data_IF_966129944658
#
_entry.id   IF_966129944658
#
_cell.length_a   1.000
_cell.length_b   1.000
_cell.length_c   1.000
_cell.angle_alpha   90.00
_cell.angle_beta   90.00
_cell.angle_gamma   90.00
#
_symmetry.space_group_name_H-M   'P 1'
#
loop_
_entity.id
_entity.type
_entity.pdbx_description
1 polymer ?
#
# COMPACT_ATOMS: atom_id res chain seq x y z
N UNK A 1 -12.31 8.79 -9.69
CA UNK A 1 -11.79 7.27 -9.82
C UNK A 1 -11.71 6.50 -8.45
N UNK A 2 -12.34 5.10 -8.82
CA UNK A 2 -12.62 4.17 -7.72
C UNK A 2 -11.19 3.33 -8.07
N UNK A 3 -10.70 2.49 -6.25
CA UNK A 3 -9.78 1.89 -6.62
C UNK A 3 -9.78 0.95 -7.61
N UNK A 4 -11.23 0.10 -7.76
CA UNK A 4 -11.11 -1.10 -9.20
C UNK A 4 -10.53 -0.20 -10.26
N UNK A 5 -10.89 0.92 -10.59
CA UNK A 5 -10.47 1.55 -11.88
C UNK A 5 -8.82 1.67 -11.65
N UNK A 6 -8.16 2.03 -10.88
CA UNK A 6 -7.06 1.94 -10.52
C UNK A 6 -6.18 0.67 -10.76
N UNK A 7 -6.49 -0.52 -10.17
CA UNK A 7 -6.28 -1.69 -10.26
C UNK A 7 -6.42 -2.02 -11.87
N UNK A 8 -7.18 -2.02 -12.09
CA UNK A 8 -7.21 -2.11 -14.07
C UNK A 8 -5.92 -1.78 -14.72
N UNK A 9 -5.58 -0.32 -14.23
CA UNK A 9 -4.07 0.11 -14.64
C UNK A 9 -2.84 -0.20 -14.27
N UNK A 10 -3.15 -1.23 -13.08
CA UNK A 10 -1.59 -1.40 -12.54
C UNK A 10 -1.44 -2.74 -13.55
N UNK A 11 0.00 -2.82 -13.73
CA UNK A 11 0.37 -3.93 -14.29
C UNK A 11 0.68 -5.31 -13.64
N UNK A 12 0.75 -4.91 -12.11
CA UNK A 12 1.24 -6.14 -11.47
C UNK A 12 0.21 -5.90 -10.34
N UNK A 13 -0.50 -7.09 -9.89
CA UNK A 13 -1.95 -7.17 -8.63
C UNK A 13 -1.27 -8.41 -7.63
N UNK A 14 -0.13 -8.29 -7.45
CA UNK A 14 0.76 -8.98 -6.42
C UNK A 14 0.52 -9.11 -5.20
N UNK A 15 -0.08 -10.00 -4.13
CA UNK A 15 -0.71 -9.95 -3.41
C UNK A 15 0.70 -10.35 -2.68
N UNK A 16 1.26 -9.94 -1.41
CA UNK A 16 2.49 -10.48 -0.47
C UNK A 16 2.00 -10.00 0.88
N UNK A 17 2.35 -11.37 1.00
CA UNK A 17 1.37 -11.39 2.69
C UNK A 17 2.74 -12.19 3.32
N UNK A 18 2.71 -12.13 4.65
CA UNK A 18 3.95 -12.73 5.32
C UNK A 18 3.30 -13.11 6.73
N UNK A 19 3.65 -14.39 7.42
CA UNK A 19 2.78 -14.89 8.78
C UNK A 19 4.05 -13.87 9.94
N UNK A 20 3.49 -14.01 10.83
CA UNK A 20 3.34 -13.02 12.30
C UNK A 20 4.84 -13.69 12.55
N UNK A 21 5.24 -14.78 12.69
CA UNK A 21 6.29 -15.20 12.89
C UNK A 21 7.46 -15.01 12.20
N UNK A 22 7.65 -14.14 10.65
CA UNK A 22 8.40 -13.57 10.33
C UNK A 22 9.39 -13.18 10.46
N UNK A 23 10.63 -13.03 10.82
CA UNK A 23 11.66 -12.27 11.68
C UNK A 23 12.25 -10.93 10.45
N UNK A 24 12.30 -9.96 11.07
CA UNK A 24 12.38 -8.69 10.59
C UNK A 24 13.37 -9.07 9.50
N UNK A 25 14.87 -9.71 9.79
CA UNK A 25 15.43 -9.44 8.49
C UNK A 25 14.53 -10.34 7.24
N UNK A 26 14.51 -11.33 7.29
CA UNK A 26 13.63 -12.05 6.37
C UNK A 26 12.44 -11.10 5.75
N UNK A 27 11.81 -10.17 6.42
CA UNK A 27 11.07 -9.01 5.75
C UNK A 27 11.34 -8.05 5.25
N UNK A 28 13.09 -7.87 5.28
CA UNK A 28 13.71 -6.66 4.49
C UNK A 28 14.50 -7.63 3.58
N UNK A 29 14.13 -8.70 3.18
CA UNK A 29 14.98 -9.29 2.10
C UNK A 29 13.49 -9.45 1.15
N UNK A 30 12.41 -9.51 1.59
CA UNK A 30 10.98 -9.36 0.93
C UNK A 30 10.80 -8.13 -0.05
N UNK A 31 11.00 -6.83 0.76
CA UNK A 31 10.83 -5.79 0.70
C UNK A 31 11.68 -5.25 -0.30
N UNK A 32 13.01 -5.87 -0.31
CA UNK A 32 14.05 -5.54 -1.37
C UNK A 32 14.06 -6.19 -2.62
N UNK A 33 13.76 -7.56 -2.61
CA UNK A 33 13.42 -8.80 -3.85
C UNK A 33 12.34 -7.69 -4.77
N UNK A 34 11.22 -7.26 -3.80
CA UNK A 34 10.04 -7.03 -4.31
C UNK A 34 9.68 -5.81 -4.77
N UNK A 35 11.07 -4.94 -4.48
CA UNK A 35 10.62 -3.33 -4.63
C UNK A 35 9.53 -2.59 -3.97
N UNK A 36 9.50 -3.19 -2.60
CA UNK A 36 7.86 -2.51 -1.95
C UNK A 36 8.25 -2.15 -0.39
N UNK A 37 7.54 -1.10 -0.34
CA UNK A 37 7.52 -0.23 0.90
C UNK A 37 7.03 -0.81 1.85
N UNK A 38 6.03 -1.77 1.78
CA UNK A 38 5.56 -2.31 3.08
C UNK A 38 5.11 -4.05 2.93
N UNK A 39 4.48 -4.54 3.91
CA UNK A 39 4.16 -5.75 3.49
C UNK A 39 2.84 -6.26 4.82
N UNK A 40 2.05 -7.13 3.90
CA UNK A 40 0.72 -7.29 4.86
C UNK A 40 1.14 -8.45 5.28
N UNK A 41 0.67 -8.29 7.03
CA UNK A 41 0.92 -9.47 7.98
C UNK A 41 -0.23 -10.30 8.15
N UNK A 42 -0.44 -11.33 8.16
CA UNK A 42 -1.29 -12.40 8.40
C UNK A 42 -1.22 -13.35 9.45
N UNK A 43 -2.29 -13.95 10.09
CA UNK A 43 -2.54 -15.01 11.06
C UNK A 43 -2.06 -16.14 10.00
N UNK A 44 -2.75 -17.50 11.04
CA UNK A 44 -2.43 -18.71 10.24
C UNK A 44 -4.15 -19.05 9.82
N UNK A 45 -5.03 -17.86 9.52
CA UNK A 45 -6.18 -17.99 8.79
C UNK A 45 -5.97 -17.92 8.22
N UNK A 46 -5.05 -16.77 7.66
CA UNK A 46 -5.28 -16.05 6.44
C UNK A 46 -5.52 -14.74 6.62
N UNK A 47 -6.04 -14.19 7.74
CA UNK A 47 -6.37 -12.92 8.01
C UNK A 47 -5.29 -11.60 8.38
N UNK A 48 -5.93 -10.65 7.58
CA UNK A 48 -5.28 -9.76 7.82
C UNK A 48 -5.00 -8.97 9.35
N UNK A 49 -3.70 -8.92 9.67
CA UNK A 49 -4.06 -8.59 11.34
C UNK A 49 -2.55 -7.44 11.71
N UNK A 50 -2.19 -7.23 10.55
CA UNK A 50 -1.07 -5.86 10.70
C UNK A 50 -0.25 -5.59 9.61
N UNK A 51 0.50 -4.31 9.32
CA UNK A 51 1.20 -3.96 8.30
C UNK A 51 2.41 -3.83 8.49
N UNK A 52 3.08 -3.77 8.18
CA UNK A 52 5.06 -3.52 8.09
C UNK A 52 5.60 -2.59 7.13
N UNK A 53 5.48 -1.63 7.46
CA UNK A 53 6.46 -0.49 6.59
C UNK A 53 7.81 -0.56 6.82
N UNK A 54 8.68 0.47 5.93
CA UNK A 54 9.98 0.48 5.79
C UNK A 54 10.04 1.29 7.00
N UNK A 55 9.12 2.08 7.21
CA UNK A 55 9.32 3.00 8.70
C UNK A 55 9.31 2.69 9.94
N UNK A 56 8.78 1.85 9.85
CA UNK A 56 8.33 1.12 10.94
C UNK A 56 9.80 0.56 11.40
N UNK A 57 10.23 -0.15 10.40
CA UNK A 57 11.87 -0.68 10.70
C UNK A 57 12.94 0.34 10.91
N UNK A 58 12.69 1.38 10.43
CA UNK A 58 13.27 2.71 10.84
C UNK A 58 13.67 2.78 12.04
N UNK A 59 12.17 3.34 12.18
CA UNK A 59 11.53 3.53 13.91
C UNK A 59 12.38 2.56 14.85
N UNK A 60 11.86 1.16 14.49
CA UNK A 60 12.58 0.24 15.60
C UNK A 60 14.21 0.10 15.11
N UNK A 61 15.22 0.59 14.62
CA UNK A 61 16.39 0.28 14.93
C UNK A 61 17.21 1.03 16.38
N UNK A 62 17.03 2.44 16.17
CA UNK A 62 17.82 2.88 17.66
C UNK A 62 16.44 2.80 18.41
N UNK A 63 15.49 1.90 18.77
CA UNK A 63 14.84 1.14 20.18
C UNK A 63 15.51 -0.31 20.64
N UNK A 64 15.73 -1.04 19.93
CA UNK A 64 16.69 -1.85 19.53
C UNK A 64 17.56 -2.24 19.26
N UNK A 65 18.56 -1.38 18.44
CA UNK A 65 19.66 -1.80 18.35
C UNK A 65 20.27 -2.97 17.80
N UNK A 66 21.11 -3.41 18.05
CA UNK A 66 21.92 -4.63 17.38
C UNK A 66 21.14 -6.06 17.27
N UNK A 67 19.81 -5.90 18.36
CA UNK A 67 18.87 -7.07 18.29
C UNK A 67 17.84 -7.39 17.39
N UNK A 68 17.46 -6.10 16.79
CA UNK A 68 16.49 -6.18 15.27
C UNK A 68 16.52 -6.59 14.77
N UNK A 69 16.99 -7.32 13.89
CA UNK A 69 17.14 -8.06 13.10
C UNK A 69 16.47 -9.49 13.15
N UNK A 70 16.99 -9.97 14.65
CA UNK A 70 16.42 -11.18 14.87
C UNK A 70 14.93 -11.65 15.18
N UNK A 71 14.24 -10.22 15.98
CA UNK A 71 12.96 -9.88 16.35
C UNK A 71 11.86 -10.02 14.86
N UNK A 72 10.58 -10.61 15.63
CA UNK A 72 9.81 -11.09 14.72
C UNK A 72 8.42 -9.85 14.19
N UNK A 73 8.08 -9.85 13.21
CA UNK A 73 7.21 -8.72 12.32
C UNK A 73 6.37 -8.51 13.35
N UNK A 74 5.57 -9.39 14.57
CA UNK A 74 4.73 -9.32 14.93
C UNK A 74 5.17 -8.13 16.11
N UNK A 75 6.39 -7.68 16.40
CA UNK A 75 6.77 -7.38 17.75
C UNK A 75 6.67 -5.56 16.83
N UNK A 76 7.19 -5.40 15.59
CA UNK A 76 7.24 -4.33 15.27
C UNK A 76 5.97 -3.40 14.19
N UNK A 77 4.86 -4.43 13.63
CA UNK A 77 3.63 -4.20 12.62
C UNK A 77 2.67 -2.92 13.72
N UNK A 78 2.09 -2.66 12.58
CA UNK A 78 1.20 -1.28 12.79
C UNK A 78 -0.14 -2.11 12.84
N UNK A 79 -0.29 -2.31 13.87
CA UNK A 79 -2.18 -3.91 14.30
C UNK A 79 -3.12 -2.60 13.71
N UNK A 80 -3.59 -1.68 14.26
CA UNK A 80 -4.28 -1.04 13.69
C UNK A 80 -4.35 -0.50 12.23
N UNK A 81 -4.75 -1.12 11.36
CA UNK A 81 -4.53 -1.17 9.76
C UNK A 81 -5.79 -0.71 9.62
N UNK A 82 -5.96 0.75 8.89
CA UNK A 82 -6.69 1.04 8.05
C UNK A 82 -7.00 0.66 6.36
N UNK A 83 -7.73 0.14 6.22
CA UNK A 83 -8.59 -0.67 4.64
C UNK A 83 -9.53 0.22 4.21
N UNK A 84 -9.68 -0.10 3.05
CA UNK A 84 -10.52 0.26 2.09
C UNK A 84 -11.84 -0.73 1.53
N UNK A 85 -12.57 -0.79 0.26
CA UNK A 85 -12.92 -1.73 -0.77
C UNK A 85 -12.33 -1.40 -1.63
N UNK A 86 -13.29 -1.81 -2.83
CA UNK A 86 -13.23 -1.99 -4.15
C UNK A 86 -13.46 -0.27 -4.94
N UNK A 87 -14.31 -0.04 -4.14
CA UNK A 87 -15.38 0.89 -4.57
C UNK A 87 -15.06 2.18 -3.82
N UNK A 88 -14.21 2.34 -2.98
CA UNK A 88 -13.52 3.79 -2.53
C UNK A 88 -12.98 4.63 -3.57
N UNK A 89 -13.17 5.24 -2.97
CA UNK A 89 -12.95 6.74 -4.35
C UNK A 89 -11.30 7.05 -3.80
N UNK A 90 -10.23 6.82 -4.79
CA UNK A 90 -9.32 7.29 -4.76
C UNK A 90 -8.52 8.09 -3.99
N UNK A 91 -9.23 9.74 -4.10
CA UNK A 91 -9.35 11.25 -3.30
C UNK A 91 -9.50 11.13 -2.41
N UNK A 92 -10.38 9.91 -1.53
CA UNK A 92 -10.40 9.88 -0.36
C UNK A 92 -9.38 9.04 0.52
N UNK A 93 -8.66 8.54 -0.46
CA UNK A 93 -7.74 7.50 0.32
C UNK A 93 -6.64 8.33 0.22
N UNK A 94 -6.60 9.23 -0.90
CA UNK A 94 -5.15 10.10 -0.68
C UNK A 94 -5.25 11.27 0.83
N UNK A 95 -6.44 11.91 0.94
CA UNK A 95 -7.16 12.28 2.15
C UNK A 95 -6.17 11.45 2.96
N UNK A 96 -7.12 10.42 3.06
CA UNK A 96 -7.22 9.95 4.70
C UNK A 96 -5.27 9.42 4.66
N UNK A 97 -4.85 9.26 3.91
CA UNK A 97 -3.14 9.23 3.81
C UNK A 97 -2.34 10.37 4.68
N UNK A 98 -2.96 11.58 3.81
CA UNK A 98 -2.05 12.92 4.05
C UNK A 98 -3.00 12.98 5.80
N UNK A 99 -4.01 12.93 6.22
CA UNK A 99 -4.05 13.03 7.85
C UNK A 99 -3.81 12.30 8.28
N UNK A 100 -3.30 11.07 8.10
CA UNK A 100 -3.24 10.20 9.41
C UNK A 100 -1.47 9.62 8.99
N UNK A 101 -1.03 10.42 8.30
CA UNK A 101 0.88 9.89 7.90
C UNK A 101 1.15 8.75 7.78
N UNK A 102 0.26 7.72 6.78
CA UNK A 102 0.57 6.71 6.21
C UNK A 102 0.85 6.22 4.82
N UNK A 103 1.53 5.63 4.55
CA UNK A 103 1.24 5.51 2.74
C UNK A 103 1.24 4.35 2.14
N UNK A 104 0.32 3.50 2.70
CA UNK A 104 0.14 2.22 2.16
C UNK A 104 -1.18 1.81 2.88
N UNK A 105 -1.87 1.32 2.11
CA UNK A 105 -3.66 0.91 2.62
C UNK A 105 -4.00 -0.43 2.12
N UNK A 106 -4.30 -1.35 2.51
CA UNK A 106 -4.95 -2.62 2.40
C UNK A 106 -5.72 -2.65 1.58
N UNK A 107 -6.37 -3.12 0.28
CA UNK A 107 -7.81 -3.34 -0.13
C UNK A 107 -8.36 -4.57 0.29
N UNK A 108 -9.62 -4.90 1.26
CA UNK A 108 -10.72 -5.78 0.96
C UNK A 108 -11.93 -5.82 0.38
N UNK A 109 -12.21 -7.05 -0.11
CA UNK A 109 -13.46 -7.08 -0.51
C UNK A 109 -14.13 -8.76 -0.04
N UNK A 110 -15.31 -8.14 0.93
CA UNK A 110 -15.97 -9.41 1.56
C UNK A 110 -15.13 -10.43 2.57
N UNK A 111 -14.30 -8.83 3.04
CA UNK A 111 -13.25 -9.69 4.39
C UNK A 111 -11.96 -10.37 3.77
N UNK A 112 -11.88 -10.32 2.54
CA UNK A 112 -10.93 -11.19 1.49
C UNK A 112 -9.69 -10.07 1.15
N UNK A 113 -8.14 -10.47 1.18
CA UNK A 113 -7.47 -9.38 1.15
C UNK A 113 -7.40 -9.10 -0.71
N UNK A 114 -7.31 -8.45 -1.38
CA UNK A 114 -7.56 -8.01 -2.72
C UNK A 114 -6.20 -7.57 -3.25
N UNK A 115 -5.50 -6.85 -2.33
CA UNK A 115 -4.37 -6.06 -2.70
C UNK A 115 -3.98 -4.93 -1.86
N UNK A 116 -2.68 -4.21 -2.17
CA UNK A 116 -2.56 -2.91 -1.57
C UNK A 116 -2.50 -1.64 -2.58
N UNK A 117 -3.04 -0.43 -1.71
CA UNK A 117 -2.43 0.39 -2.29
C UNK A 117 -1.24 1.50 -1.88
N UNK A 118 -0.53 1.96 -2.66
CA UNK A 118 0.68 2.59 -2.10
C UNK A 118 0.52 4.19 -2.39
N UNK A 119 1.06 5.33 -2.19
CA UNK A 119 1.01 6.62 -2.13
C UNK A 119 1.46 6.46 -3.97
N UNK A 120 2.52 6.35 -4.23
CA UNK A 120 3.25 5.97 -5.24
C UNK A 120 1.89 5.62 -6.28
N UNK A 121 1.12 4.44 -6.03
CA UNK A 121 0.03 4.93 -7.31
C UNK A 121 -1.24 5.39 -7.09
N UNK A 122 -1.42 6.13 -6.24
CA UNK A 122 -2.34 7.45 -6.37
C UNK A 122 -1.88 8.46 -6.95
N UNK A 123 -0.45 8.80 -6.67
CA UNK A 123 0.03 10.31 -7.09
C UNK A 123 -0.22 9.38 -8.84
N UNK A 124 0.23 8.62 -9.19
CA UNK A 124 0.39 7.89 -10.77
C UNK A 124 -0.82 8.19 -11.26
N UNK A 125 -2.00 7.48 -10.22
CA UNK A 125 -3.23 7.73 -11.11
C UNK A 125 -3.71 9.24 -11.59
N UNK A 126 -3.30 9.74 -10.18
CA UNK A 126 -3.83 11.40 -10.38
C UNK A 126 -3.33 11.96 -11.63
N UNK A 127 -1.73 11.93 -11.97
CA UNK A 127 -1.13 12.32 -12.54
C UNK A 127 -1.71 11.66 -14.09
N UNK A 128 -2.06 10.86 -14.10
CA UNK A 128 -2.76 10.25 -15.25
C UNK A 128 -3.87 11.07 -15.79
N UNK A 129 -4.79 11.18 -14.56
CA UNK A 129 -5.92 11.65 -14.83
C UNK A 129 -5.97 13.43 -15.31
N UNK A 130 -5.04 14.18 -14.79
CA UNK A 130 -4.54 15.11 -15.15
C UNK A 130 -4.29 15.48 -16.30
N UNK A 131 -3.45 14.84 -16.84
CA UNK A 131 -3.00 14.65 -18.47
C UNK A 131 -3.83 14.21 -19.24
N UNK A 132 -5.43 13.30 -18.87
CA UNK A 132 -6.05 12.90 -19.78
C UNK A 132 -7.00 13.97 -19.96
N UNK A 133 -7.15 14.98 -18.69
CA UNK A 133 -8.37 16.16 -19.02
C UNK A 133 -7.32 17.06 -20.00
N UNK A 134 -6.26 17.49 -19.60
CA UNK A 134 -5.48 18.29 -20.31
C UNK A 134 -5.65 17.76 -21.95
N UNK A 135 -5.47 16.81 -22.08
CA UNK A 135 -5.71 16.78 -23.43
C UNK A 135 -6.92 16.99 -24.08
N UNK A 136 -8.07 16.26 -22.92
CA UNK A 136 -9.47 16.48 -23.66
C UNK A 136 -9.61 18.35 -23.86
N UNK A 137 -8.84 19.35 -22.86
CA UNK A 137 -9.09 20.53 -23.03
C UNK A 137 -8.55 21.13 -24.41
N UNK A 138 -7.46 20.69 -24.30
CA UNK A 138 -6.37 21.16 -25.59
C UNK A 138 -7.33 20.63 -27.00
N UNK A 139 -7.88 19.67 -27.15
CA UNK A 139 -8.34 18.81 -28.40
C UNK A 139 -10.06 19.74 -28.36
N UNK A 140 -10.35 19.69 -27.37
CA UNK A 140 -11.78 21.17 -27.70
C UNK A 140 -11.43 22.85 -27.90
N UNK A 141 -10.11 23.13 -27.17
CA UNK A 141 -9.45 24.22 -28.00
C UNK A 141 -9.02 24.21 -29.41
N UNK A 142 -8.73 23.08 -29.94
CA UNK A 142 -8.59 22.94 -31.06
C UNK A 142 -9.54 22.76 -32.12
N UNK A 143 -10.67 22.54 -31.53
CA UNK A 143 -11.79 22.33 -32.39
C UNK A 143 -12.12 20.88 -32.75
N UNK A 144 -11.50 19.92 -32.31
CA UNK A 144 -11.04 18.03 -32.34
C UNK A 144 -12.42 17.40 -31.38
N UNK A 145 -12.73 16.87 -31.29
CA UNK A 145 -13.87 16.04 -30.60
C UNK A 145 -13.40 15.20 -29.83
#
# INVERSE_FOLDING_TARGET
>A
MLVTQMFQQKKTHRIITIPLETTVLEATRILEEEHIGALMVRDDDGALIGILSERDIVRAIPKYGADFLSLRVEQLMTRSVVTCGPHARVHQIMQKMTERHFRHMPVLEDGKLIGMISIGDLVKSRLDELETEDAHMRNFIAGKE
#
